data_IF_256332298507
#
_entry.id   IF_256332298507
#
_cell.length_a   1.000
_cell.length_b   1.000
_cell.length_c   1.000
_cell.angle_alpha   90.00
_cell.angle_beta   90.00
_cell.angle_gamma   90.00
#
_symmetry.space_group_name_H-M   'P 1'
#
loop_
_entity.id
_entity.type
_entity.pdbx_description
1 polymer ?
#
# COMPACT_ATOMS: atom_id res chain seq x y z
N UNK A 1 7.32 22.82 -4.69
CA UNK A 1 6.27 22.90 -3.59
C UNK A 1 5.40 21.31 -3.47
N UNK A 2 5.40 20.43 -3.12
CA UNK A 2 4.80 19.13 -2.80
C UNK A 2 3.64 19.81 -2.60
N UNK A 3 2.25 18.76 -3.33
CA UNK A 3 1.10 19.32 -3.72
C UNK A 3 0.43 18.15 -2.86
N UNK A 4 1.39 17.09 -2.22
CA UNK A 4 0.58 15.74 -1.80
C UNK A 4 0.73 14.81 -2.67
N UNK A 5 0.62 14.77 -3.85
CA UNK A 5 0.60 13.99 -4.99
C UNK A 5 1.58 12.60 -4.31
N UNK A 6 1.11 11.62 -5.49
CA UNK A 6 2.37 10.29 -5.04
C UNK A 6 3.02 9.87 -6.96
N UNK A 7 3.99 9.85 -7.11
CA UNK A 7 4.41 9.97 -8.15
C UNK A 7 5.45 8.44 -7.75
N UNK A 8 5.12 7.67 -9.48
CA UNK A 8 6.54 6.36 -8.98
C UNK A 8 7.38 6.73 -10.38
N UNK A 9 8.66 6.96 -9.87
CA UNK A 9 9.73 6.97 -11.02
C UNK A 9 9.88 5.41 -11.16
N UNK A 10 10.33 4.55 -12.12
CA UNK A 10 10.82 3.73 -12.34
C UNK A 10 12.04 3.30 -12.99
N UNK A 11 13.16 2.35 -12.68
CA UNK A 11 14.44 2.70 -13.03
C UNK A 11 14.56 0.48 -13.54
N UNK A 12 15.60 0.87 -14.24
CA UNK A 12 15.80 -0.98 -15.16
C UNK A 12 16.58 -2.00 -14.23
N UNK A 13 17.62 -1.37 -13.31
CA UNK A 13 17.74 -2.32 -12.60
C UNK A 13 18.78 -1.34 -11.18
N UNK A 14 19.54 -0.35 -11.28
CA UNK A 14 20.22 0.78 -10.26
C UNK A 14 19.95 1.79 -10.62
N UNK A 15 19.61 2.72 -9.54
CA UNK A 15 20.24 4.61 -8.75
C UNK A 15 21.12 4.88 -10.03
N UNK A 16 21.96 4.10 -9.60
CA UNK A 16 23.55 5.40 -9.53
C UNK A 16 24.70 4.67 -10.59
N UNK A 17 24.33 3.61 -11.57
CA UNK A 17 25.29 3.19 -12.83
C UNK A 17 24.53 2.44 -13.47
N UNK A 18 24.30 2.83 -14.67
CA UNK A 18 23.71 1.99 -15.94
C UNK A 18 22.50 1.52 -15.72
N UNK A 19 21.31 2.32 -14.77
CA UNK A 19 20.28 2.46 -14.77
C UNK A 19 19.62 3.33 -16.18
N UNK A 20 18.59 2.91 -16.41
CA UNK A 20 17.75 3.63 -17.39
C UNK A 20 16.44 3.94 -16.76
N UNK A 21 16.15 5.24 -16.54
CA UNK A 21 14.75 6.13 -16.44
C UNK A 21 14.12 5.05 -17.74
N UNK A 22 13.23 4.33 -16.86
CA UNK A 22 12.03 3.16 -17.82
C UNK A 22 10.91 3.61 -17.81
N UNK A 23 10.26 4.43 -16.96
CA UNK A 23 9.15 4.88 -17.26
C UNK A 23 9.16 6.32 -16.05
N UNK A 24 9.19 7.48 -16.85
CA UNK A 24 9.50 8.94 -16.09
C UNK A 24 8.02 8.77 -15.36
N UNK A 25 8.16 9.68 -14.41
CA UNK A 25 6.94 10.30 -12.87
C UNK A 25 6.22 10.45 -13.49
N UNK A 26 5.42 8.36 -13.32
CA UNK A 26 3.57 8.69 -13.55
C UNK A 26 2.98 8.75 -12.54
N UNK A 27 1.73 9.58 -12.33
CA UNK A 27 1.47 10.11 -11.21
C UNK A 27 0.59 8.59 -10.74
N UNK A 28 0.51 8.10 -9.76
CA UNK A 28 -0.06 7.34 -9.13
C UNK A 28 -1.60 7.58 -8.17
N UNK A 29 -1.12 8.34 -7.27
CA UNK A 29 -2.35 9.54 -6.19
C UNK A 29 -2.15 10.56 -6.42
N UNK A 30 -3.32 10.93 -7.13
CA UNK A 30 -3.78 12.35 -7.28
C UNK A 30 -3.75 13.27 -6.06
N UNK A 31 -3.56 14.11 -5.71
CA UNK A 31 -3.68 15.33 -4.65
C UNK A 31 -4.91 15.31 -3.77
N UNK A 32 -5.32 15.44 -4.53
CA UNK A 32 -6.71 15.19 -3.44
C UNK A 32 -7.52 14.13 -2.86
N UNK A 33 -6.76 12.43 -2.76
CA UNK A 33 -6.62 11.48 -2.65
C UNK A 33 -5.95 11.98 -1.09
N UNK A 34 -4.45 12.14 -1.02
CA UNK A 34 -3.53 11.57 -0.24
C UNK A 34 -3.34 12.68 1.13
N UNK A 35 -3.29 12.89 1.74
CA UNK A 35 -2.79 13.33 2.92
C UNK A 35 -1.43 14.44 2.92
N UNK A 36 -1.30 15.42 2.83
CA UNK A 36 -0.20 15.97 2.72
C UNK A 36 1.11 15.90 3.30
N UNK A 37 2.11 15.54 3.08
CA UNK A 37 2.58 15.47 3.94
C UNK A 37 2.85 13.17 4.39
N UNK A 38 1.64 12.35 3.91
CA UNK A 38 1.91 11.40 4.16
C UNK A 38 3.06 10.56 4.45
N UNK A 39 3.34 9.47 5.16
CA UNK A 39 4.83 8.77 4.75
C UNK A 39 3.71 7.65 3.49
N UNK A 40 4.90 7.01 2.90
CA UNK A 40 4.59 6.16 1.97
C UNK A 40 5.15 5.36 2.04
N UNK A 41 4.70 4.02 1.98
CA UNK A 41 5.07 2.55 2.34
C UNK A 41 5.48 2.12 0.95
N UNK A 42 5.90 1.33 0.98
CA UNK A 42 5.73 0.03 -0.43
C UNK A 42 6.12 -1.30 -0.49
N UNK A 43 5.54 -1.72 -0.90
CA UNK A 43 5.86 -3.68 -1.27
C UNK A 43 5.18 -4.05 -2.76
N UNK A 44 6.47 -5.13 -2.42
CA UNK A 44 6.14 -6.26 -3.64
C UNK A 44 5.44 -7.42 -3.07
N UNK A 45 4.82 -8.15 -3.90
CA UNK A 45 4.47 -9.86 -3.55
C UNK A 45 5.10 -10.49 -4.53
N UNK A 46 6.14 -11.36 -4.57
CA UNK A 46 6.43 -12.25 -4.83
C UNK A 46 7.16 -11.86 -6.67
N UNK A 47 7.68 -10.72 -7.11
CA UNK A 47 7.39 -9.57 -8.17
C UNK A 47 6.57 -9.70 -9.09
N UNK A 48 5.04 -10.20 -8.71
CA UNK A 48 3.81 -10.15 -9.44
C UNK A 48 2.80 -8.79 -9.88
N UNK A 49 3.15 -8.36 -7.98
CA UNK A 49 2.15 -6.79 -8.31
C UNK A 49 3.27 -6.07 -7.09
N UNK A 50 2.62 -4.88 -7.26
CA UNK A 50 3.20 -3.26 -6.34
C UNK A 50 1.99 -3.10 -5.62
N UNK A 51 2.45 -2.96 -4.43
CA UNK A 51 1.28 -2.23 -3.58
C UNK A 51 1.62 -1.07 -2.84
N UNK A 52 1.17 -0.45 -2.55
CA UNK A 52 1.78 1.79 -1.69
C UNK A 52 0.64 2.03 -1.36
N UNK A 53 1.01 1.97 -0.08
CA UNK A 53 0.35 2.62 1.00
C UNK A 53 0.43 3.66 1.58
N UNK A 54 -0.34 4.93 1.86
CA UNK A 54 -0.16 6.02 2.69
C UNK A 54 -1.53 6.28 3.46
N UNK A 55 -1.94 7.54 4.05
CA UNK A 55 -2.79 8.13 4.57
C UNK A 55 -3.37 8.81 3.34
N UNK A 56 -4.93 8.48 3.19
CA UNK A 56 -5.47 9.38 2.56
C UNK A 56 -6.02 11.01 3.54
N UNK A 57 -6.57 11.86 2.81
CA UNK A 57 -7.06 12.58 3.93
C UNK A 57 -8.14 12.91 4.59
N UNK A 58 -8.42 11.56 4.96
CA UNK A 58 -9.73 11.26 6.22
C UNK A 58 -9.25 10.49 7.00
N UNK A 59 -7.34 10.66 7.07
CA UNK A 59 -6.67 9.62 7.90
C UNK A 59 -6.87 8.14 7.74
N UNK A 60 -7.22 7.72 6.32
CA UNK A 60 -7.27 6.14 6.63
C UNK A 60 -6.30 5.92 5.91
N UNK A 61 -5.74 4.22 6.36
CA UNK A 61 -4.90 3.45 5.03
C UNK A 61 -5.35 3.19 4.35
N UNK A 62 -5.00 3.97 3.06
CA UNK A 62 -5.57 3.96 1.63
C UNK A 62 -4.34 3.12 1.21
N UNK A 63 -4.32 2.66 -0.03
CA UNK A 63 -3.55 1.54 -0.88
C UNK A 63 -3.32 2.17 -3.02
N UNK A 64 -3.06 2.03 -3.07
CA UNK A 64 -3.15 2.02 -5.07
C UNK A 64 -1.96 0.29 -4.90
N UNK A 65 -2.50 -0.52 -5.78
CA UNK A 65 -1.68 -1.65 -6.50
C UNK A 65 -1.78 -1.82 -7.82
N UNK A 66 -0.27 -2.37 -8.47
CA UNK A 66 -0.43 -2.48 -9.78
C UNK A 66 -0.14 -3.96 -10.21
N UNK A 67 -1.06 -4.32 -10.84
CA UNK A 67 -1.06 -5.82 -11.62
C UNK A 67 -0.27 -5.61 -12.78
N UNK A 68 0.46 -7.05 -13.19
CA UNK A 68 0.47 -6.31 -15.24
C UNK A 68 -0.34 -7.04 -16.13
N UNK A 69 -1.79 -7.63 -15.48
CA UNK A 69 -2.72 -7.18 -16.57
C UNK A 69 -3.88 -6.34 -16.72
N UNK A 70 -3.65 -4.89 -15.56
CA UNK A 70 -4.43 -3.90 -15.36
C UNK A 70 -3.29 -2.21 -15.20
N UNK A 71 -2.44 -2.89 -14.65
CA UNK A 71 -1.42 -1.50 -14.25
C UNK A 71 -2.51 -1.02 -12.65
N UNK A 72 -2.34 0.16 -12.64
CA UNK A 72 -2.40 0.79 -11.11
C UNK A 72 -4.19 0.66 -10.85
N UNK A 73 -4.23 0.45 -9.85
CA UNK A 73 -5.55 0.08 -8.86
C UNK A 73 -5.77 1.00 -7.89
N UNK A 74 -6.68 1.94 -7.35
CA UNK A 74 -6.71 2.49 -6.33
C UNK A 74 -8.16 3.70 -6.16
N UNK A 75 -7.95 4.36 -5.00
CA UNK A 75 -9.13 5.09 -5.00
C UNK A 75 -10.47 4.52 -5.02
N UNK A 76 -11.17 5.24 -5.70
CA UNK A 76 -12.55 4.43 -5.72
C UNK A 76 -13.14 3.52 -6.60
N UNK A 77 -12.20 2.58 -6.88
CA UNK A 77 -11.72 1.69 -7.72
C UNK A 77 -11.26 0.22 -6.55
N UNK A 78 -10.94 0.44 -5.73
CA UNK A 78 -10.70 -0.46 -4.86
C UNK A 78 -11.82 -1.58 -4.52
N UNK A 79 -12.30 -2.69 -4.67
CA UNK A 79 -13.30 -3.29 -4.76
C UNK A 79 -13.30 -3.81 -2.83
N UNK A 80 -14.83 -3.51 -2.31
CA UNK A 80 -14.76 -3.76 -0.92
C UNK A 80 -14.64 -5.16 -0.70
N UNK A 81 -14.98 -6.06 -2.07
CA UNK A 81 -15.06 -7.35 -1.78
C UNK A 81 -14.13 -8.10 -2.69
N UNK A 82 -13.53 -9.52 -2.19
CA UNK A 82 -12.44 -10.14 -3.36
C UNK A 82 -13.34 -10.35 -4.34
N UNK A 83 -12.91 -9.79 -5.63
CA UNK A 83 -13.05 -10.41 -7.14
C UNK A 83 -11.57 -10.90 -7.15
N UNK A 84 -11.60 -12.36 -6.88
CA UNK A 84 -10.15 -13.13 -7.49
C UNK A 84 -8.95 -12.62 -6.67
N UNK A 85 -9.63 -12.56 -5.00
CA UNK A 85 -8.03 -12.51 -4.37
C UNK A 85 -7.30 -11.19 -4.48
N UNK A 86 -7.87 -10.00 -4.98
CA UNK A 86 -7.60 -9.04 -5.12
C UNK A 86 -8.13 -8.38 -4.04
N UNK A 87 -7.87 -8.23 -2.46
CA UNK A 87 -8.45 -7.10 -1.65
C UNK A 87 -7.71 -5.71 -1.45
N UNK A 88 -7.97 -4.59 -1.22
CA UNK A 88 -7.27 -3.32 -0.54
C UNK A 88 -7.31 -3.44 0.79
N UNK A 89 -6.98 -3.11 1.44
CA UNK A 89 -6.11 -2.97 2.84
C UNK A 89 -7.70 -1.48 3.52
N UNK A 90 -7.53 -0.93 2.12
CA UNK A 90 -8.58 0.85 2.25
C UNK A 90 -9.65 0.45 3.05
N UNK A 91 -10.12 -0.52 2.83
CA UNK A 91 -11.93 -0.87 3.01
C UNK A 91 -11.73 -1.68 4.28
N UNK A 92 -10.92 -1.52 5.15
CA UNK A 92 -10.73 -1.61 6.30
C UNK A 92 -11.14 -0.80 7.53
N UNK A 93 -11.11 0.64 6.57
CA UNK A 93 -11.28 2.05 7.60
C UNK A 93 -10.08 2.28 8.25
N UNK A 94 -9.35 1.66 8.70
CA UNK A 94 -7.69 2.22 9.15
C UNK A 94 -7.45 3.02 9.62
N UNK A 95 -7.85 4.06 10.70
CA UNK A 95 -7.94 5.66 10.94
C UNK A 95 -6.48 5.22 11.42
N UNK A 96 -5.44 6.36 10.97
CA UNK A 96 -4.70 6.51 11.53
C UNK A 96 -4.33 7.74 12.63
N UNK A 97 -3.22 7.91 13.66
CA UNK A 97 -3.34 8.53 14.66
C UNK A 97 -2.67 9.82 14.26
N UNK A 98 -2.36 11.19 15.14
CA UNK A 98 -1.71 12.50 14.97
C UNK A 98 -0.42 12.23 14.39
N UNK A 99 0.53 11.40 15.11
CA UNK A 99 1.81 10.91 14.54
C UNK A 99 2.09 9.91 13.71
N UNK A 100 2.63 10.14 12.16
CA UNK A 100 2.05 9.35 11.40
C UNK A 100 3.29 8.69 11.23
N UNK A 101 3.63 6.92 11.39
CA UNK A 101 4.00 5.72 10.89
C UNK A 101 3.88 5.11 10.06
N UNK A 102 4.12 4.27 9.27
CA UNK A 102 3.76 3.25 8.33
C UNK A 102 4.86 2.52 7.07
N UNK A 103 4.61 1.52 7.44
CA UNK A 103 5.63 0.33 6.87
C UNK A 103 4.72 -0.70 6.34
N UNK A 104 4.80 -1.37 5.26
CA UNK A 104 4.58 -2.56 4.50
C UNK A 104 5.65 -3.61 4.39
N UNK A 105 5.19 -4.70 4.43
CA UNK A 105 6.38 -5.82 4.40
C UNK A 105 5.97 -7.24 3.92
N UNK A 106 6.57 -7.98 3.05
CA UNK A 106 5.63 -9.44 2.71
C UNK A 106 6.93 -10.25 3.84
N UNK A 107 5.68 -11.03 4.51
CA UNK A 107 6.45 -12.31 5.26
C UNK A 107 5.88 -13.32 4.59
N UNK A 108 6.75 -14.19 4.26
CA UNK A 108 6.73 -15.38 3.29
C UNK A 108 7.35 -16.03 4.34
N UNK A 109 6.82 -17.36 4.71
CA UNK A 109 7.25 -18.39 5.62
C UNK A 109 7.27 -19.94 5.18
N UNK A 110 8.16 -20.38 5.46
CA UNK A 110 8.19 -21.37 4.42
C UNK A 110 7.06 -22.59 4.76
N UNK A 111 6.65 -22.61 3.67
CA UNK A 111 5.27 -23.36 3.36
C UNK A 111 4.09 -23.09 3.48
N UNK A 112 4.04 -21.76 3.68
CA UNK A 112 2.44 -20.78 3.88
C UNK A 112 2.36 -20.06 2.86
N UNK A 113 1.38 -20.01 2.86
CA UNK A 113 1.14 -18.74 1.21
C UNK A 113 1.92 -17.26 1.71
N UNK A 114 2.39 -16.10 0.84
CA UNK A 114 3.15 -14.67 1.11
C UNK A 114 1.90 -14.07 1.78
N UNK A 115 2.49 -13.46 2.80
CA UNK A 115 1.40 -12.46 3.99
C UNK A 115 1.78 -11.08 3.81
N UNK A 116 0.92 -10.34 2.86
CA UNK A 116 1.70 -8.73 3.48
C UNK A 116 1.52 -8.29 4.52
N UNK A 117 1.86 -7.44 5.51
CA UNK A 117 1.69 -6.99 6.45
C UNK A 117 1.94 -5.49 6.03
N UNK A 118 0.98 -4.30 7.25
CA UNK A 118 1.25 -2.93 6.90
C UNK A 118 0.75 -2.60 8.23
N UNK A 119 2.09 -2.10 9.16
CA UNK A 119 2.00 -1.24 10.45
C UNK A 119 1.84 -0.26 10.44
N UNK A 120 1.11 0.74 11.51
CA UNK A 120 0.92 1.67 11.46
C UNK A 120 0.75 2.11 12.33
N UNK A 121 0.51 3.75 13.00
CA UNK A 121 0.07 4.14 14.40
C UNK A 121 -1.19 4.48 14.27
N UNK A 122 -2.60 3.73 15.09
CA UNK A 122 -3.37 3.54 15.15
C UNK A 122 -4.09 4.51 15.82
N UNK A 123 -5.30 5.62 15.42
CA UNK A 123 -5.97 6.79 16.12
C UNK A 123 -6.76 5.82 17.49
N UNK A 124 -7.13 4.20 17.08
CA UNK A 124 -7.55 3.85 18.34
C UNK A 124 -7.00 3.20 19.15
N UNK A 125 -5.58 3.24 19.27
CA UNK A 125 -4.12 3.00 20.23
C UNK A 125 -3.40 3.81 20.03
N UNK A 126 -3.33 4.88 20.37
CA UNK A 126 -2.73 5.76 20.31
C UNK A 126 -0.83 5.46 20.92
N UNK A 127 -0.08 5.42 20.35
CA UNK A 127 1.17 5.36 20.97
C UNK A 127 1.62 3.66 20.54
N UNK A 128 0.47 2.74 20.50
CA UNK A 128 0.54 1.34 20.03
C UNK A 128 1.08 1.47 18.56
N UNK A 129 1.22 0.57 17.86
CA UNK A 129 1.87 -0.12 16.68
C UNK A 129 0.46 -1.10 16.44
N UNK A 130 -0.04 -0.44 15.20
CA UNK A 130 -1.47 -1.57 14.81
C UNK A 130 -0.78 -2.08 13.34
N UNK A 131 -1.33 -3.14 12.95
CA UNK A 131 -0.82 -4.29 11.61
C UNK A 131 -2.39 -4.62 11.50
N UNK A 132 -2.32 -4.33 10.11
CA UNK A 132 -3.28 -5.18 9.00
C UNK A 132 -2.63 -6.38 8.04
N UNK A 133 -3.02 -7.43 8.20
CA UNK A 133 -2.57 -8.50 7.21
C UNK A 133 -3.78 -8.46 6.28
N UNK A 134 -2.86 -8.63 5.13
CA UNK A 134 -3.34 -9.31 3.81
C UNK A 134 -2.88 -10.47 3.13
N UNK A 135 -3.60 -11.73 3.27
CA UNK A 135 -3.50 -12.86 2.73
C UNK A 135 -4.17 -13.02 1.34
N UNK A 136 -3.63 -13.57 -0.04
CA UNK A 136 -3.42 -13.40 -1.24
C UNK A 136 -4.50 -14.90 -1.25
N UNK A 137 -5.65 -15.21 -0.56
CA UNK A 137 -6.39 -16.53 -0.56
C UNK A 137 -7.72 -16.39 -0.42
N UNK A 138 -8.45 -17.23 -1.03
CA UNK A 138 -9.83 -17.07 -0.45
C UNK A 138 -10.97 -16.74 0.96
N UNK A 139 -9.91 -17.66 1.73
CA UNK A 139 -10.15 -17.42 3.42
C UNK A 139 -9.63 -15.56 3.72
N UNK A 140 -11.07 -15.64 3.95
CA UNK A 140 -10.92 -14.17 5.14
C UNK A 140 -9.97 -13.89 5.80
N UNK A 141 -9.40 -12.83 6.02
CA UNK A 141 -8.58 -12.33 6.50
C UNK A 141 -9.47 -11.84 8.03
N UNK A 142 -9.13 -12.56 8.84
CA UNK A 142 -9.89 -12.56 10.01
C UNK A 142 -8.84 -12.27 11.12
N UNK A 143 -8.80 -10.89 11.57
CA UNK A 143 -7.81 -10.25 12.65
C UNK A 143 -7.58 -11.05 13.59
N UNK A 144 -6.10 -11.41 13.89
CA UNK A 144 -5.36 -11.81 15.33
C UNK A 144 -5.28 -10.76 16.23
N UNK A 145 -5.90 -10.44 16.98
CA UNK A 145 -4.74 -9.72 18.15
C UNK A 145 -3.64 -10.03 19.16
#
# INVERSE_FOLDING_TARGET
MSDGSIWETAVSNVFFKGGNVIRPDQLIVPASEALLGTPIAAVHNAFTDVHVFFFSRNRVVSEYYWTSGTGWIGGGLCPATPAAGRMCVTTSGFVAATTQFLYAMENTASGAPAKMRVGFNSAGTPGGLTEATMVPTAELGRLRF
#
